data_IF_958142077758
#
_entry.id   IF_958142077758
#
_cell.length_a   1.000
_cell.length_b   1.000
_cell.length_c   1.000
_cell.angle_alpha   90.00
_cell.angle_beta   90.00
_cell.angle_gamma   90.00
#
_symmetry.space_group_name_H-M   'P 1'
#
loop_
_entity.id
_entity.type
_entity.pdbx_description
1 polymer ?
#
# COMPACT_ATOMS: atom_id res chain seq x y z
N UNK A 1 6.10 -9.80 0.42
CA UNK A 1 4.17 -10.24 0.94
C UNK A 1 3.38 -9.55 0.79
N UNK A 2 2.33 -9.59 -0.17
CA UNK A 2 0.95 -8.52 -0.45
C UNK A 2 0.26 -8.09 0.57
N UNK A 3 0.11 -6.95 1.16
CA UNK A 3 -0.82 -6.53 2.07
C UNK A 3 -1.90 -5.71 1.05
N UNK A 4 -3.11 -5.77 1.09
CA UNK A 4 -4.06 -5.18 1.04
C UNK A 4 -4.28 -4.19 2.12
N UNK A 5 -4.68 -2.36 1.89
CA UNK A 5 -5.06 -1.53 2.57
C UNK A 5 -5.93 -0.79 1.85
N UNK A 6 -6.87 -0.98 2.47
CA UNK A 6 -8.16 0.04 2.19
C UNK A 6 -8.08 1.58 2.64
N UNK A 7 -8.70 2.49 2.40
CA UNK A 7 -8.77 3.45 3.14
C UNK A 7 -9.69 4.49 2.11
N UNK A 8 -10.15 5.97 2.61
CA UNK A 8 -10.75 6.78 2.19
C UNK A 8 -9.25 8.12 1.23
N UNK A 9 -9.70 8.45 0.20
CA UNK A 9 -8.76 9.08 -0.39
C UNK A 9 -9.55 10.69 -0.56
N UNK A 10 -9.38 11.48 0.38
CA UNK A 10 -9.71 12.73 0.13
C UNK A 10 -9.95 13.38 -1.31
N UNK A 11 -8.24 13.49 -1.64
CA UNK A 11 -8.35 14.08 -2.74
C UNK A 11 -9.06 14.00 -4.30
N UNK A 12 -9.73 12.57 -3.58
CA UNK A 12 -10.44 11.95 -4.95
C UNK A 12 -12.03 11.64 -4.60
N UNK A 13 -12.44 11.71 -3.04
CA UNK A 13 -13.78 11.86 -2.78
C UNK A 13 -14.31 9.95 -2.45
N UNK A 14 -13.33 9.36 -2.61
CA UNK A 14 -13.72 7.92 -3.11
C UNK A 14 -12.77 7.29 -2.22
N UNK A 15 -13.08 5.99 -1.39
CA UNK A 15 -12.14 4.61 -1.21
C UNK A 15 -11.88 4.18 -2.37
N UNK A 16 -10.27 3.55 -1.87
CA UNK A 16 -9.25 2.90 -2.91
C UNK A 16 -9.21 2.25 -1.78
N UNK A 17 -8.53 1.21 -2.69
CA UNK A 17 -7.46 -0.24 -2.05
C UNK A 17 -6.47 -0.16 -2.96
N UNK A 18 -4.95 0.10 -2.00
CA UNK A 18 -3.99 -0.13 -2.14
C UNK A 18 -3.34 -1.71 -1.95
N UNK A 19 -2.73 -2.38 -2.86
CA UNK A 19 -1.62 -3.89 -2.69
C UNK A 19 -0.37 -3.58 -2.31
N UNK A 20 0.19 -3.24 -0.78
CA UNK A 20 1.71 -3.14 -0.55
C UNK A 20 2.10 -4.00 -0.56
N UNK A 21 3.37 -3.88 -1.38
CA UNK A 21 4.40 -5.43 -1.47
C UNK A 21 5.44 -4.94 -0.31
N UNK A 22 5.43 -6.05 0.74
CA UNK A 22 6.42 -6.04 1.59
C UNK A 22 7.53 -7.28 1.32
N UNK A 23 9.04 -6.52 1.09
CA UNK A 23 9.85 -7.07 0.39
C UNK A 23 10.53 -8.21 2.00
N UNK A 24 10.56 -9.19 1.65
CA UNK A 24 11.35 -10.04 2.59
C UNK A 24 12.99 -9.56 2.99
N UNK A 25 13.11 -8.96 4.36
CA UNK A 25 14.40 -8.45 4.72
C UNK A 25 14.71 -9.17 5.74
N UNK A 26 14.38 -10.76 6.37
CA UNK A 26 14.52 -11.51 7.44
C UNK A 26 16.02 -11.70 7.00
N UNK A 27 16.49 -11.54 8.47
CA UNK A 27 18.09 -11.79 8.55
C UNK A 27 17.83 -13.85 9.13
N UNK A 28 18.88 -14.37 9.43
CA UNK A 28 18.93 -15.62 10.56
C UNK A 28 18.36 -14.86 11.44
N UNK A 29 18.55 -13.87 12.45
CA UNK A 29 18.17 -13.73 13.87
C UNK A 29 16.58 -12.69 13.94
N UNK A 30 16.51 -12.86 12.57
CA UNK A 30 14.82 -11.84 13.20
C UNK A 30 14.09 -11.73 11.43
N UNK A 31 12.95 -12.01 11.59
CA UNK A 31 11.65 -12.07 10.64
C UNK A 31 11.46 -10.55 10.38
N UNK A 32 11.76 -9.78 9.33
CA UNK A 32 11.20 -8.29 9.17
C UNK A 32 10.70 -8.33 7.85
N UNK A 33 9.56 -8.12 7.39
CA UNK A 33 9.36 -7.28 6.13
C UNK A 33 9.25 -5.88 5.97
N UNK A 34 10.19 -5.14 5.14
CA UNK A 34 10.56 -3.54 4.78
C UNK A 34 9.32 -3.20 3.81
N UNK A 35 8.44 -2.30 4.00
CA UNK A 35 7.33 -1.38 3.32
C UNK A 35 8.20 -1.32 1.50
N UNK A 36 8.28 -2.03 0.74
CA UNK A 36 8.61 -1.79 -0.84
C UNK A 36 7.53 -0.74 -1.63
N UNK A 37 7.87 -1.59 -3.18
CA UNK A 37 6.74 -0.73 -3.79
C UNK A 37 5.07 -1.18 -3.66
N UNK A 38 4.19 -0.06 -4.09
CA UNK A 38 2.40 -0.23 -3.88
C UNK A 38 1.87 -0.18 -4.95
N UNK A 39 0.61 -1.34 -5.17
CA UNK A 39 0.46 -1.13 -6.85
C UNK A 39 -1.08 -0.99 -6.52
N UNK A 40 -1.84 -0.04 -7.03
CA UNK A 40 -3.36 0.40 -6.85
C UNK A 40 -3.98 -0.58 -7.64
N UNK A 41 -4.86 -1.23 -6.93
CA UNK A 41 -6.03 -1.84 -7.96
C UNK A 41 -6.80 -0.87 -8.52
N UNK A 42 -6.61 -1.50 -9.87
CA UNK A 42 -7.54 -0.38 -10.96
C UNK A 42 -8.85 -0.08 -10.35
N UNK A 43 -9.40 0.59 -10.08
CA UNK A 43 -10.70 0.83 -9.75
C UNK A 43 -11.75 1.14 -11.67
N UNK A 44 -12.88 0.61 -11.82
CA UNK A 44 -13.27 0.68 -12.88
C UNK A 44 -13.73 2.37 -13.67
N UNK A 45 -12.72 2.93 -13.23
CA UNK A 45 -12.79 4.50 -13.81
C UNK A 45 -11.84 4.52 -14.62
N UNK A 46 -10.55 3.73 -14.21
CA UNK A 46 -9.58 4.28 -14.94
C UNK A 46 -8.28 5.26 -14.37
N UNK A 47 -8.77 4.73 -13.08
CA UNK A 47 -7.92 6.42 -12.07
C UNK A 47 -6.77 5.47 -11.48
N UNK A 48 -5.42 5.47 -12.00
CA UNK A 48 -4.69 5.12 -11.15
C UNK A 48 -4.69 5.91 -9.83
N UNK A 49 -4.36 4.94 -8.56
CA UNK A 49 -4.32 6.13 -7.07
C UNK A 49 -3.53 7.65 -7.26
N UNK A 50 -3.61 8.63 -7.16
CA UNK A 50 -2.75 9.66 -7.46
C UNK A 50 -1.94 9.55 -5.51
N UNK A 51 -0.36 9.57 -6.09
CA UNK A 51 0.31 9.15 -4.88
C UNK A 51 0.32 10.02 -3.23
N UNK A 52 -0.87 11.15 -3.84
CA UNK A 52 -1.46 12.04 -3.02
C UNK A 52 -2.62 11.29 -1.86
N UNK A 53 -2.62 10.30 -2.30
CA UNK A 53 -3.77 9.45 -1.23
C UNK A 53 -2.98 8.71 -0.33
N UNK A 54 -3.29 9.44 1.03
CA UNK A 54 -2.53 9.42 2.22
C UNK A 54 -2.63 7.39 2.70
N UNK A 55 -3.75 6.97 1.91
CA UNK A 55 -3.62 5.35 2.32
C UNK A 55 -2.33 4.47 2.59
N UNK A 56 -0.97 5.18 1.53
CA UNK A 56 -0.02 3.96 1.36
C UNK A 56 1.08 5.04 2.06
N UNK A 57 0.83 5.95 3.02
CA UNK A 57 1.70 6.48 4.16
C UNK A 57 0.86 6.26 5.28
N UNK A 58 -0.48 5.59 5.36
CA UNK A 58 -0.72 4.78 6.81
C UNK A 58 -0.42 3.76 6.98
N UNK A 59 -0.26 2.62 5.59
CA UNK A 59 0.66 1.64 5.65
C UNK A 59 2.36 1.81 6.76
N UNK A 60 1.86 0.82 7.36
CA UNK A 60 3.54 0.93 8.42
C UNK A 60 4.81 0.80 7.29
N UNK A 61 5.54 0.77 7.44
CA UNK A 61 7.16 0.91 6.53
C UNK A 61 7.62 -0.38 7.02
N UNK A 62 7.61 -1.40 8.27
CA UNK A 62 7.80 -2.76 8.37
C UNK A 62 6.48 -3.42 9.27
N UNK A 63 6.63 -4.69 8.73
CA UNK A 63 5.83 -5.74 9.72
C UNK A 63 6.18 -6.73 9.83
#
# INVERSE_FOLDING_TARGET
MDKIFSGFCPTQKKDYQIIVKYIDTSTFDAQEHEKGTFDCAYNMYGNKCNIQCPIYSSAPDSI
#
